data_IF_168001692261
#
_entry.id   IF_168001692261
#
_cell.length_a   1.000
_cell.length_b   1.000
_cell.length_c   1.000
_cell.angle_alpha   90.00
_cell.angle_beta   90.00
_cell.angle_gamma   90.00
#
_symmetry.space_group_name_H-M   'P 1'
#
loop_
_entity.id
_entity.type
_entity.pdbx_description
1 polymer ?
#
# COMPACT_ATOMS: atom_id res chain seq x y z
N UNK A 1 12.71 19.22 -40.31
CA UNK A 1 13.32 19.06 -39.02
C UNK A 1 12.62 18.01 -37.90
N UNK A 2 11.36 18.57 -37.43
CA UNK A 2 9.99 17.61 -36.75
C UNK A 2 10.12 16.75 -37.22
N UNK A 3 9.89 15.79 -38.19
CA UNK A 3 9.99 14.70 -39.23
C UNK A 3 11.38 13.47 -38.95
N UNK A 4 12.32 13.96 -38.68
CA UNK A 4 13.58 13.38 -38.87
C UNK A 4 13.69 12.64 -37.25
N UNK A 5 14.26 11.21 -37.31
CA UNK A 5 14.27 10.58 -36.12
C UNK A 5 14.74 10.91 -35.01
N UNK A 6 16.32 11.31 -35.69
CA UNK A 6 17.23 11.97 -34.48
C UNK A 6 16.96 13.44 -33.58
N UNK A 7 16.15 14.28 -34.63
CA UNK A 7 15.56 15.25 -34.25
C UNK A 7 14.43 15.06 -32.91
N UNK A 8 13.53 13.98 -33.15
CA UNK A 8 12.29 13.63 -32.27
C UNK A 8 13.09 12.99 -31.22
N UNK A 9 14.13 12.05 -31.42
CA UNK A 9 14.72 11.68 -30.47
C UNK A 9 15.28 12.58 -29.08
N UNK A 10 15.78 13.96 -29.70
CA UNK A 10 16.94 14.91 -28.62
C UNK A 10 15.59 15.85 -28.64
N UNK A 11 14.48 15.96 -28.84
CA UNK A 11 13.27 16.75 -28.41
C UNK A 11 13.02 15.67 -27.10
N UNK A 12 12.55 14.22 -27.28
CA UNK A 12 12.16 13.82 -26.19
C UNK A 12 13.08 13.91 -25.18
N UNK A 13 14.71 13.93 -25.45
CA UNK A 13 14.98 13.66 -24.58
C UNK A 13 15.41 15.23 -23.68
N UNK A 14 15.42 16.26 -24.51
CA UNK A 14 15.54 17.72 -24.04
C UNK A 14 14.26 17.83 -22.75
N UNK A 15 12.91 17.55 -23.38
CA UNK A 15 11.57 17.58 -22.44
C UNK A 15 11.34 17.01 -21.35
N UNK A 16 12.80 16.10 -20.95
CA UNK A 16 12.41 15.12 -20.04
C UNK A 16 12.65 15.27 -18.69
N UNK A 17 11.84 16.14 -17.42
CA UNK A 17 12.50 16.53 -16.35
C UNK A 17 12.80 15.19 -15.13
N UNK A 18 14.19 15.43 -15.26
CA UNK A 18 14.46 14.69 -14.09
C UNK A 18 14.00 14.39 -12.46
N UNK A 19 13.95 13.34 -12.13
CA UNK A 19 13.22 13.18 -10.91
C UNK A 19 14.61 12.98 -9.52
N UNK A 20 14.92 13.79 -8.50
CA UNK A 20 15.40 13.34 -7.34
C UNK A 20 15.00 12.43 -6.61
N UNK A 21 15.22 11.26 -6.26
CA UNK A 21 14.56 10.61 -5.03
C UNK A 21 15.88 10.65 -4.08
N UNK A 22 15.26 10.52 -2.93
CA UNK A 22 16.57 9.95 -1.54
C UNK A 22 15.31 8.59 -1.25
N UNK A 23 16.36 7.66 -1.10
CA UNK A 23 15.93 6.44 -0.01
C UNK A 23 16.62 6.05 0.71
N UNK A 24 16.55 5.53 2.06
CA UNK A 24 17.26 4.77 2.79
C UNK A 24 16.55 3.30 3.17
N UNK A 25 17.22 2.52 3.86
CA UNK A 25 17.17 1.00 4.31
C UNK A 25 18.63 0.46 4.42
N UNK A 26 18.62 -0.64 3.92
CA UNK A 26 19.63 -1.89 4.51
C UNK A 26 20.10 -2.29 3.20
N UNK A 27 21.52 -2.80 3.39
CA UNK A 27 21.97 -3.67 2.06
C UNK A 27 22.18 -5.48 3.53
N UNK A 28 21.48 -5.84 2.13
CA UNK A 28 20.99 -7.55 2.34
C UNK A 28 21.94 -8.33 1.66
N UNK A 29 22.31 -9.27 1.96
CA UNK A 29 22.78 -10.36 1.32
C UNK A 29 22.82 -10.46 -0.57
N UNK A 30 21.39 -10.41 -0.60
CA UNK A 30 20.47 -10.02 -1.99
C UNK A 30 20.40 -9.08 -2.35
N UNK A 31 21.31 -8.08 -1.69
CA UNK A 31 21.65 -6.72 -2.51
C UNK A 31 20.65 -5.51 -1.60
N UNK A 32 20.34 -4.44 -2.03
CA UNK A 32 19.50 -3.02 -0.98
C UNK A 32 18.24 -3.66 -1.19
N UNK A 33 17.40 -3.10 0.05
CA UNK A 33 16.19 -3.02 0.36
C UNK A 33 15.98 -1.46 0.86
N UNK A 34 15.53 -0.57 0.24
CA UNK A 34 15.43 0.39 0.05
C UNK A 34 13.69 1.49 0.08
N UNK A 35 13.61 2.10 0.78
CA UNK A 35 12.30 2.81 0.88
C UNK A 35 12.82 4.45 0.82
N UNK A 36 11.75 5.19 -0.10
CA UNK A 36 11.58 6.55 -0.11
C UNK A 36 11.67 7.60 0.65
N UNK A 37 12.14 8.36 0.81
CA UNK A 37 12.53 9.41 2.45
C UNK A 37 11.63 11.02 1.30
N UNK A 38 10.74 10.74 1.77
CA UNK A 38 9.45 12.12 1.51
C UNK A 38 9.17 11.81 -0.45
N UNK A 39 8.83 12.89 -1.06
CA UNK A 39 8.34 12.46 -2.46
C UNK A 39 9.68 13.20 -3.32
N UNK A 40 9.82 12.18 -4.22
CA UNK A 40 10.76 12.78 -5.41
C UNK A 40 10.59 14.01 -5.77
N UNK A 41 11.65 14.92 -6.16
CA UNK A 41 10.91 16.08 -6.72
C UNK A 41 11.80 16.40 -8.05
N UNK A 42 10.73 17.00 -8.96
CA UNK A 42 11.51 17.67 -10.01
C UNK A 42 12.76 18.52 -10.40
N UNK A 43 13.40 17.81 -11.18
CA UNK A 43 14.81 19.26 -11.15
C UNK A 43 14.38 19.93 -12.48
N UNK A 44 14.32 21.32 -12.16
CA UNK A 44 13.23 22.17 -13.25
C UNK A 44 14.36 23.35 -13.65
N UNK A 45 15.76 23.28 -13.51
CA UNK A 45 16.52 24.21 -13.62
C UNK A 45 17.91 23.30 -13.67
N UNK A 46 18.96 23.62 -14.37
CA UNK A 46 20.19 23.87 -14.37
C UNK A 46 21.20 23.92 -13.77
N UNK A 47 20.72 25.22 -12.47
CA UNK A 47 21.45 25.76 -11.68
C UNK A 47 21.57 25.19 -10.48
N UNK A 48 22.66 25.45 -9.50
CA UNK A 48 22.65 24.04 -8.08
C UNK A 48 21.64 24.53 -7.38
N UNK A 49 20.77 23.61 -7.01
CA UNK A 49 19.96 23.58 -6.50
C UNK A 49 19.96 22.49 -5.33
N UNK A 50 19.67 23.24 -3.83
CA UNK A 50 19.51 22.44 -2.42
C UNK A 50 18.17 21.42 -2.87
N UNK A 51 17.82 20.37 -2.52
CA UNK A 51 16.88 19.97 -2.19
C UNK A 51 16.68 19.41 -0.92
N UNK A 52 15.89 18.97 0.16
CA UNK A 52 15.37 18.99 1.32
C UNK A 52 14.72 17.70 1.59
N UNK A 53 15.05 16.35 1.61
CA UNK A 53 14.07 15.24 2.07
C UNK A 53 14.03 14.79 3.46
N UNK A 54 13.00 14.92 3.77
CA UNK A 54 12.53 14.67 5.28
C UNK A 54 12.02 13.54 5.70
N UNK A 55 12.23 12.61 6.37
CA UNK A 55 11.38 11.45 6.94
C UNK A 55 11.85 10.62 8.30
N UNK A 56 10.89 9.96 9.41
CA UNK A 56 11.01 9.87 10.68
C UNK A 56 11.73 8.27 10.49
N UNK A 57 13.04 8.42 11.09
CA UNK A 57 13.66 7.31 11.18
C UNK A 57 13.27 6.16 11.92
N UNK A 58 12.11 6.24 12.17
CA UNK A 58 11.11 4.77 12.62
C UNK A 58 10.73 4.65 11.57
N UNK A 59 10.59 5.37 10.44
CA UNK A 59 9.90 4.35 9.11
C UNK A 59 10.37 3.34 8.48
N UNK A 60 12.02 3.25 8.91
CA UNK A 60 13.19 2.41 7.98
C UNK A 60 13.58 1.44 9.39
N UNK A 61 13.78 0.25 9.39
CA UNK A 61 14.19 -0.71 9.88
C UNK A 61 15.40 -0.35 10.98
N UNK A 62 15.63 -1.17 11.86
CA UNK A 62 17.23 -1.11 12.53
C UNK A 62 18.44 -1.48 11.84
N UNK A 63 19.26 -1.11 12.07
CA UNK A 63 20.73 -1.65 11.04
C UNK A 63 20.63 -2.96 12.55
N UNK A 64 20.07 -4.24 12.50
CA UNK A 64 20.43 -5.15 13.94
C UNK A 64 21.35 -5.72 12.72
N UNK A 65 22.75 -5.30 13.14
CA UNK A 65 24.03 -6.30 12.52
C UNK A 65 24.39 -6.91 13.61
N UNK A 66 24.46 -8.89 13.10
CA UNK A 66 25.17 -9.38 14.11
C UNK A 66 26.27 -9.19 13.87
N UNK A 67 26.98 -9.48 14.99
CA UNK A 67 28.73 -9.19 15.64
C UNK A 67 29.64 -10.11 15.00
N UNK A 68 28.64 -11.19 14.60
CA UNK A 68 29.71 -12.26 13.91
C UNK A 68 29.27 -12.50 12.02
N UNK A 69 28.49 -11.71 11.70
CA UNK A 69 28.10 -11.97 10.12
C UNK A 69 29.28 -11.92 9.51
N UNK A 70 29.39 -12.94 8.19
CA UNK A 70 30.40 -13.10 7.47
C UNK A 70 30.59 -12.11 6.29
N UNK A 71 29.23 -11.62 6.21
CA UNK A 71 28.54 -10.21 5.45
C UNK A 71 28.88 -9.31 5.92
N UNK A 72 30.03 -8.57 6.58
CA UNK A 72 30.25 -7.74 7.04
C UNK A 72 29.16 -6.21 6.84
N UNK A 73 29.01 -6.40 5.20
CA UNK A 73 27.98 -5.63 4.65
C UNK A 73 26.47 -5.39 4.67
N UNK A 74 26.22 -6.68 5.17
CA UNK A 74 24.71 -7.06 5.61
C UNK A 74 23.98 -6.13 6.91
N UNK A 75 23.06 -5.76 6.91
CA UNK A 75 22.49 -5.25 8.06
C UNK A 75 23.21 -3.36 7.62
N UNK A 76 24.22 -3.08 7.11
CA UNK A 76 24.43 -1.74 7.44
C UNK A 76 23.11 -0.89 6.28
N UNK A 77 23.40 0.77 7.02
CA UNK A 77 22.13 1.51 6.81
C UNK A 77 22.98 2.20 5.67
N UNK A 78 21.62 2.06 4.39
CA UNK A 78 22.12 2.60 2.87
C UNK A 78 21.05 3.88 3.07
N UNK A 79 21.52 4.84 2.35
CA UNK A 79 21.32 6.29 1.71
C UNK A 79 21.62 6.37 0.40
N UNK A 80 20.43 5.72 -0.36
CA UNK A 80 20.52 5.76 -1.83
C UNK A 80 20.06 7.10 -2.27
N UNK A 81 20.75 8.48 -3.13
CA UNK A 81 20.53 9.18 -3.99
C UNK A 81 20.63 8.56 -5.35
N UNK A 82 19.44 8.97 -5.97
CA UNK A 82 19.25 8.45 -7.08
C UNK A 82 18.23 9.15 -7.86
N UNK A 83 18.18 9.29 -9.65
CA UNK A 83 17.04 9.79 -10.22
C UNK A 83 16.36 8.65 -10.77
N UNK A 84 14.94 8.99 -11.61
CA UNK A 84 14.36 7.89 -11.95
C UNK A 84 14.91 6.82 -13.00
N UNK A 85 13.97 5.40 -12.56
CA UNK A 85 14.64 4.32 -13.84
C UNK A 85 14.60 4.98 -14.65
N UNK A 86 15.42 4.44 -15.93
CA UNK A 86 16.09 4.91 -17.01
C UNK A 86 15.30 3.64 -17.74
N UNK A 87 15.87 2.36 -17.56
CA UNK A 87 15.46 1.32 -18.08
C UNK A 87 16.17 0.91 -19.56
N UNK A 88 17.56 1.68 -19.51
CA UNK A 88 18.60 1.94 -20.46
C UNK A 88 18.38 3.56 -21.84
N UNK A 89 16.86 4.24 -21.44
CA UNK A 89 16.97 5.29 -22.17
C UNK A 89 18.19 5.92 -21.93
N UNK A 90 18.19 6.83 -23.08
CA UNK A 90 18.99 8.15 -22.97
C UNK A 90 18.04 9.64 -21.70
N UNK A 91 18.49 9.54 -20.79
CA UNK A 91 18.02 10.92 -20.32
C UNK A 91 18.97 12.12 -19.64
N UNK A 92 19.09 13.03 -19.42
CA UNK A 92 19.86 14.30 -18.96
C UNK A 92 20.42 13.22 -17.54
N UNK A 93 22.32 13.58 -17.13
CA UNK A 93 22.47 13.43 -16.62
C UNK A 93 22.18 14.32 -15.50
N UNK A 94 22.04 13.47 -14.16
CA UNK A 94 22.14 14.26 -12.55
C UNK A 94 23.59 14.35 -12.39
N UNK A 95 23.77 15.96 -12.19
CA UNK A 95 25.37 16.13 -10.89
C UNK A 95 24.63 16.26 -9.81
N UNK A 96 25.20 15.98 -8.84
CA UNK A 96 25.21 15.84 -7.23
C UNK A 96 26.38 16.32 -6.82
N UNK A 97 26.42 17.89 -6.40
CA UNK A 97 27.85 18.66 -6.02
C UNK A 97 28.19 18.01 -4.48
N UNK A 98 27.25 18.11 -3.66
CA UNK A 98 27.65 17.37 -2.13
C UNK A 98 26.14 16.60 -1.64
N UNK A 99 25.94 16.02 -0.40
CA UNK A 99 24.97 15.54 0.12
C UNK A 99 25.19 15.97 1.64
N UNK A 100 24.14 16.04 2.06
CA UNK A 100 24.12 16.69 3.80
C UNK A 100 23.52 15.58 4.83
N UNK A 101 23.79 15.33 5.84
CA UNK A 101 22.42 14.52 6.68
C UNK A 101 22.31 15.21 7.73
N UNK A 102 21.10 15.25 8.55
CA UNK A 102 21.08 15.63 9.58
C UNK A 102 20.05 14.96 10.88
N UNK A 103 20.77 14.77 12.06
CA UNK A 103 19.58 13.70 12.76
C UNK A 103 20.10 13.63 13.94
N UNK A 104 19.14 13.45 14.70
CA UNK A 104 17.52 13.17 15.03
C UNK A 104 17.34 14.73 14.69
N UNK A 105 16.61 15.25 13.94
CA UNK A 105 16.59 16.66 13.85
C UNK A 105 14.86 16.85 14.68
N UNK A 106 14.35 18.07 15.45
CA UNK A 106 13.38 18.23 16.09
C UNK A 106 12.81 19.55 15.33
N UNK A 107 12.01 20.16 14.55
CA UNK A 107 11.36 21.21 14.45
C UNK A 107 11.58 21.95 15.40
N UNK A 108 10.24 21.80 16.15
CA UNK A 108 9.76 21.91 17.96
C UNK A 108 10.40 21.09 18.93
N UNK A 109 10.77 21.87 19.95
CA UNK A 109 10.72 21.12 20.97
C UNK A 109 9.89 21.44 21.76
N UNK A 110 8.86 20.57 22.60
CA UNK A 110 9.48 18.90 22.75
C UNK A 110 8.74 18.38 21.18
N UNK A 111 9.10 17.29 20.89
CA UNK A 111 8.61 16.98 19.19
C UNK A 111 7.27 16.68 19.25
N UNK A 112 6.16 17.31 17.93
CA UNK A 112 4.98 17.37 18.23
C UNK A 112 4.23 15.45 18.38
N UNK A 113 5.47 14.52 18.56
CA UNK A 113 4.84 13.02 19.24
C UNK A 113 4.92 13.14 20.44
N UNK A 114 5.52 14.08 21.06
CA UNK A 114 5.58 14.28 22.68
C UNK A 114 4.22 15.05 23.05
N UNK A 115 4.28 16.52 22.16
CA UNK A 115 3.14 17.48 22.36
C UNK A 115 1.41 16.49 22.43
N UNK A 116 1.52 15.44 21.51
CA UNK A 116 0.26 14.77 21.26
C UNK A 116 -0.23 13.74 22.42
N UNK A 117 1.04 13.71 23.39
CA UNK A 117 0.20 12.52 24.64
C UNK A 117 0.49 14.08 25.69
N UNK A 118 1.38 14.81 25.75
CA UNK A 118 1.59 15.72 27.11
C UNK A 118 0.95 17.42 26.20
N UNK A 119 0.17 17.43 26.29
CA UNK A 119 -1.28 18.35 25.78
C UNK A 119 -1.06 19.50 26.71
N UNK A 120 -1.13 20.94 25.51
CA UNK A 120 -1.36 22.13 26.09
C UNK A 120 -2.49 22.08 27.80
N UNK A 121 -2.18 22.65 28.29
CA UNK A 121 -3.04 22.85 29.85
C UNK A 121 -2.69 24.01 31.12
N UNK A 122 -3.94 24.49 31.35
CA UNK A 122 -3.75 25.99 31.58
C UNK A 122 -3.06 25.82 33.68
N UNK A 123 -3.63 24.17 33.46
CA UNK A 123 -3.35 23.55 34.82
C UNK A 123 -2.17 22.86 34.96
N UNK A 124 -1.43 23.10 34.60
CA UNK A 124 -0.14 21.89 34.27
C UNK A 124 0.69 21.79 36.00
N UNK A 125 0.53 22.76 36.53
CA UNK A 125 1.28 22.43 38.01
C UNK A 125 0.01 21.72 39.09
N UNK A 126 -0.71 21.62 38.68
CA UNK A 126 -1.77 20.35 39.20
C UNK A 126 -1.48 19.32 38.63
N UNK A 127 -0.69 18.85 38.81
CA UNK A 127 -0.17 17.35 38.36
C UNK A 127 -1.23 16.33 38.33
N UNK A 128 -2.66 16.40 39.39
CA UNK A 128 -3.39 15.08 39.50
C UNK A 128 -4.34 15.78 38.43
N UNK A 129 -4.94 17.13 38.09
CA UNK A 129 -5.83 17.80 37.12
C UNK A 129 -5.11 17.38 35.69
N UNK A 130 -3.85 17.72 35.46
CA UNK A 130 -2.77 17.77 34.31
C UNK A 130 -3.00 15.95 33.88
N UNK A 131 -2.79 15.03 34.65
CA UNK A 131 -2.86 13.86 34.39
C UNK A 131 -4.18 12.83 34.28
N UNK A 132 -5.36 13.34 34.95
CA UNK A 132 -6.64 13.35 34.67
C UNK A 132 -6.69 14.10 33.03
N UNK A 133 -6.59 14.73 32.60
CA UNK A 133 -6.33 15.89 31.24
C UNK A 133 -6.14 14.94 30.18
N UNK A 134 -4.78 14.33 30.50
CA UNK A 134 -4.00 14.13 29.64
C UNK A 134 -4.84 12.29 29.38
N UNK A 135 -4.68 11.54 30.09
CA UNK A 135 -5.46 10.29 30.09
C UNK A 135 -6.79 10.32 29.56
N UNK A 136 -7.89 11.29 29.67
CA UNK A 136 -9.35 11.60 29.68
C UNK A 136 -8.87 11.87 27.75
N UNK A 137 -8.07 12.74 27.28
CA UNK A 137 -8.18 13.24 25.85
C UNK A 137 -7.35 11.55 25.21
N UNK A 138 -6.16 11.19 25.49
CA UNK A 138 -6.07 10.30 25.22
C UNK A 138 -7.13 8.91 25.17
N UNK A 139 -7.30 8.52 26.02
CA UNK A 139 -8.69 7.57 25.91
C UNK A 139 -9.74 7.96 24.82
N UNK A 140 -10.07 9.22 25.34
CA UNK A 140 -11.27 9.64 24.28
C UNK A 140 -10.73 9.27 22.95
N UNK A 141 -9.63 9.47 22.00
CA UNK A 141 -9.20 9.34 20.75
C UNK A 141 -8.60 7.75 20.13
N UNK A 142 -8.29 7.22 21.69
CA UNK A 142 -8.11 5.55 21.53
C UNK A 142 -8.99 5.01 21.42
N UNK A 143 -10.35 5.25 22.05
CA UNK A 143 -11.52 4.56 22.40
C UNK A 143 -12.56 5.16 20.86
N UNK A 144 -12.25 6.34 20.35
CA UNK A 144 -13.30 6.79 19.15
C UNK A 144 -14.15 7.31 19.35
N UNK A 145 -14.21 7.71 21.30
CA UNK A 145 -15.62 8.28 21.58
C UNK A 145 -15.32 8.79 23.21
N UNK A 146 -16.29 9.79 23.50
CA UNK A 146 -16.15 9.59 24.74
C UNK A 146 -16.40 8.85 25.64
N UNK A 147 -15.38 9.02 26.90
CA UNK A 147 -15.35 8.39 28.20
C UNK A 147 -16.45 8.51 29.15
N UNK A 148 -16.88 7.89 29.90
CA UNK A 148 -18.18 7.98 30.74
C UNK A 148 -16.65 8.39 32.19
N UNK A 149 -17.43 8.38 33.23
CA UNK A 149 -16.75 8.81 34.43
C UNK A 149 -15.87 7.57 34.88
N UNK A 150 -16.70 6.48 35.07
CA UNK A 150 -16.37 5.37 35.37
C UNK A 150 -15.33 4.87 35.13
N UNK A 151 -14.81 4.54 33.42
CA UNK A 151 -13.74 4.44 32.77
C UNK A 151 -12.81 5.45 33.11
N UNK A 152 -12.78 6.81 33.31
CA UNK A 152 -11.73 7.56 33.13
C UNK A 152 -11.28 7.78 34.95
N UNK A 153 -12.23 7.22 35.83
CA UNK A 153 -11.69 6.83 37.11
C UNK A 153 -11.02 5.46 37.24
N UNK A 154 -11.13 4.85 36.80
CA UNK A 154 -10.26 3.23 36.69
C UNK A 154 -9.23 3.55 35.91
N UNK A 155 -9.06 4.37 34.84
CA UNK A 155 -7.67 4.45 34.20
C UNK A 155 -7.07 6.05 34.93
N UNK A 156 -7.63 6.65 35.47
CA UNK A 156 -6.69 7.49 36.31
C UNK A 156 -6.09 7.08 37.63
N UNK A 157 -7.13 6.00 38.34
CA UNK A 157 -6.45 4.81 39.63
C UNK A 157 -5.74 4.14 39.25
N UNK A 158 -5.09 3.67 37.97
CA UNK A 158 -3.73 3.15 37.19
C UNK A 158 -2.71 4.32 37.76
N UNK A 159 -2.67 5.26 36.89
CA UNK A 159 -1.78 6.57 37.33
C UNK A 159 -1.68 6.34 39.13
N UNK A 160 -2.65 6.98 39.78
CA UNK A 160 -2.79 6.95 41.44
C UNK A 160 -1.62 5.54 42.04
N UNK A 161 -2.00 4.63 41.39
CA UNK A 161 -1.55 3.43 41.75
C UNK A 161 0.17 3.52 41.33
N UNK A 162 0.35 3.77 40.51
CA UNK A 162 1.84 4.35 39.81
C UNK A 162 2.60 4.90 40.01
N UNK A 163 1.97 6.38 40.74
CA UNK A 163 2.51 7.41 41.45
C UNK A 163 2.93 6.90 43.06
N UNK A 164 2.14 5.82 43.42
CA UNK A 164 2.43 5.67 45.05
C UNK A 164 3.48 4.66 45.24
N UNK A 165 3.80 3.88 43.68
CA UNK A 165 4.55 2.87 43.77
C UNK A 165 5.97 3.40 43.48
N UNK A 166 6.00 4.80 43.70
CA UNK A 166 7.49 5.64 43.61
C UNK A 166 7.68 5.88 41.77
N UNK A 167 7.18 5.84 41.02
CA UNK A 167 7.73 5.73 39.80
C UNK A 167 7.00 7.41 39.13
N UNK A 168 7.80 7.69 38.40
CA UNK A 168 8.18 9.03 37.74
C UNK A 168 6.47 9.58 37.42
N UNK A 169 6.04 10.91 37.23
CA UNK A 169 5.17 11.33 36.41
C UNK A 169 4.99 10.43 34.70
N UNK A 170 5.50 10.84 34.26
CA UNK A 170 5.99 10.46 32.93
C UNK A 170 5.42 9.04 32.76
N UNK A 171 6.09 7.90 33.70
CA UNK A 171 6.14 6.39 33.75
C UNK A 171 4.73 6.67 34.15
N UNK A 172 4.54 7.04 35.05
CA UNK A 172 2.46 6.18 35.76
C UNK A 172 1.54 6.89 34.57
N UNK A 173 1.94 7.94 33.31
CA UNK A 173 0.98 8.06 32.17
C UNK A 173 1.12 7.41 31.74
N UNK A 174 2.34 6.68 30.69
CA UNK A 174 2.02 5.70 30.26
C UNK A 174 2.02 4.21 30.83
N UNK A 175 1.74 3.87 32.00
CA UNK A 175 1.27 2.72 32.61
C UNK A 175 -0.19 2.82 32.30
N UNK A 176 -1.00 3.82 32.53
CA UNK A 176 -2.34 4.28 32.55
C UNK A 176 -2.90 4.17 30.89
N UNK A 177 -1.39 4.65 30.02
CA UNK A 177 -2.02 4.80 28.61
C UNK A 177 -1.38 3.14 27.98
N UNK A 178 -1.12 2.33 28.52
CA UNK A 178 -0.96 1.16 28.06
C UNK A 178 -2.00 -0.30 28.51
N UNK A 179 -2.61 0.37 29.42
CA UNK A 179 -3.96 -0.27 29.81
C UNK A 179 -5.13 0.07 28.97
N UNK A 180 -4.98 1.31 28.80
CA UNK A 180 -5.96 2.37 27.14
C UNK A 180 -5.81 1.03 25.87
N UNK A 181 -4.21 0.82 25.64
CA UNK A 181 -4.05 0.53 24.67
C UNK A 181 -4.23 -0.88 24.37
N UNK A 182 -4.52 -1.55 25.81
CA UNK A 182 -4.28 -3.09 26.03
C UNK A 182 -5.98 -3.41 25.87
N UNK A 183 -6.91 -2.56 25.72
CA UNK A 183 -8.47 -2.65 26.64
C UNK A 183 -9.18 -3.21 25.19
N UNK A 184 -10.09 -3.86 25.48
CA UNK A 184 -11.32 -4.46 24.32
C UNK A 184 -11.52 -3.13 23.45
N UNK A 185 -12.13 -2.27 24.21
CA UNK A 185 -12.33 -0.64 24.15
C UNK A 185 -11.55 -0.14 22.80
N UNK A 186 -10.00 -0.20 22.67
CA UNK A 186 -9.05 0.07 21.94
C UNK A 186 -8.69 -1.06 20.44
N UNK A 187 -8.73 -2.00 21.00
CA UNK A 187 -8.35 -3.52 20.18
C UNK A 187 -9.32 -3.82 19.50
N UNK A 188 -10.82 -3.56 19.44
CA UNK A 188 -12.07 -3.62 18.71
C UNK A 188 -12.62 -2.53 18.36
N UNK A 189 -13.44 -2.71 17.01
CA UNK A 189 -15.05 -1.66 16.66
C UNK A 189 -15.99 -2.28 17.83
N UNK A 190 -15.87 -1.46 18.92
CA UNK A 190 -17.40 -2.26 19.78
C UNK A 190 -18.58 -1.35 19.22
N UNK A 191 -19.50 -2.05 18.76
CA UNK A 191 -21.25 -1.35 18.52
C UNK A 191 -21.93 -2.06 19.44
N UNK A 192 -22.59 -1.28 20.35
CA UNK A 192 -23.58 -1.39 21.50
C UNK A 192 -24.92 -1.64 20.71
N UNK A 193 -25.58 -3.13 20.85
CA UNK A 193 -26.61 -3.81 21.03
C UNK A 193 -27.47 -3.72 22.06
N UNK A 194 -28.88 -2.85 22.22
CA UNK A 194 -29.90 -3.16 23.13
C UNK A 194 -29.92 -5.22 23.00
N UNK A 195 -30.65 -5.41 21.31
CA UNK A 195 -30.76 -6.61 21.30
C UNK A 195 -30.22 -7.08 20.21
N UNK A 196 -30.16 -8.30 20.03
CA UNK A 196 -29.38 -9.07 19.01
C UNK A 196 -30.27 -8.83 17.31
N UNK A 197 -31.36 -7.84 17.32
CA UNK A 197 -31.49 -7.66 15.84
C UNK A 197 -30.48 -6.47 15.54
N UNK A 198 -30.85 -6.14 14.51
CA UNK A 198 -29.68 -5.56 14.02
C UNK A 198 -30.63 -3.89 14.45
N UNK A 199 -29.50 -2.94 14.60
CA UNK A 199 -29.99 -1.74 15.26
C UNK A 199 -29.31 -0.17 14.69
N UNK A 200 -29.63 0.72 14.60
CA UNK A 200 -28.78 1.75 13.56
C UNK A 200 -27.23 2.24 14.52
N UNK A 201 -27.00 2.38 14.07
CA UNK A 201 -25.21 2.67 14.72
C UNK A 201 -25.37 3.89 15.27
N UNK A 202 -24.65 4.12 16.55
CA UNK A 202 -24.67 5.89 17.01
C UNK A 202 -24.04 6.57 16.27
N UNK A 203 -23.34 7.80 16.41
CA UNK A 203 -22.59 8.77 15.81
C UNK A 203 -21.35 8.52 15.90
N UNK A 204 -20.53 8.05 16.88
CA UNK A 204 -19.18 7.73 17.25
C UNK A 204 -19.07 6.34 16.30
N UNK A 205 -20.12 5.22 16.86
CA UNK A 205 -19.57 4.05 15.80
C UNK A 205 -19.87 4.47 14.36
N UNK A 206 -20.51 5.30 13.92
CA UNK A 206 -20.88 5.32 12.47
C UNK A 206 -19.65 6.13 12.09
N UNK A 207 -18.80 7.22 12.56
CA UNK A 207 -17.72 7.76 12.68
C UNK A 207 -16.88 6.77 12.26
N UNK A 208 -16.22 5.82 12.91
CA UNK A 208 -15.33 5.00 13.10
C UNK A 208 -15.52 3.80 12.50
N UNK A 209 -17.08 3.19 11.98
CA UNK A 209 -17.05 2.52 10.82
C UNK A 209 -16.44 3.13 9.50
N UNK A 210 -16.56 4.24 9.38
CA UNK A 210 -16.56 5.06 8.18
C UNK A 210 -14.92 5.24 8.06
N UNK A 211 -14.12 5.73 9.18
CA UNK A 211 -12.87 5.72 9.10
C UNK A 211 -12.47 4.52 8.88
N UNK A 212 -12.11 3.90 9.56
CA UNK A 212 -11.80 1.98 9.49
C UNK A 212 -12.15 1.64 8.53
N UNK A 213 -13.49 1.71 7.53
CA UNK A 213 -13.82 1.74 6.25
C UNK A 213 -12.81 2.25 5.20
N UNK A 214 -12.81 3.55 4.87
CA UNK A 214 -11.82 3.96 4.00
C UNK A 214 -10.53 4.50 4.22
N UNK A 215 -10.02 4.68 5.74
CA UNK A 215 -8.59 4.79 5.77
C UNK A 215 -7.71 3.98 6.91
N UNK A 216 -8.12 2.30 6.90
CA UNK A 216 -8.21 1.38 8.06
C UNK A 216 -7.11 2.55 8.67
N UNK A 217 -8.31 3.60 9.75
CA UNK A 217 -7.50 4.38 10.84
C UNK A 217 -8.83 5.23 11.69
N UNK A 218 -8.32 5.26 12.50
CA UNK A 218 -8.83 6.46 13.50
C UNK A 218 -10.00 7.36 12.42
N UNK A 219 -11.22 7.56 13.26
CA UNK A 219 -11.17 8.91 12.66
C UNK A 219 -10.95 10.16 13.23
N UNK A 220 -11.05 11.28 12.26
CA UNK A 220 -10.48 12.22 12.50
C UNK A 220 -11.27 13.66 13.37
N UNK A 221 -10.65 14.47 13.93
CA UNK A 221 -11.14 15.24 14.67
C UNK A 221 -13.10 15.91 14.01
N UNK A 222 -12.86 16.31 13.04
CA UNK A 222 -13.81 15.97 12.11
C UNK A 222 -15.07 15.84 12.00
N UNK A 223 -14.87 14.50 11.78
CA UNK A 223 -15.76 13.68 11.82
C UNK A 223 -15.86 13.19 13.15
N UNK A 224 -15.26 13.35 14.53
CA UNK A 224 -15.56 13.22 15.81
C UNK A 224 -16.35 14.27 16.07
N UNK A 225 -16.19 15.78 15.22
CA UNK A 225 -17.31 16.17 15.84
C UNK A 225 -18.72 16.17 14.99
N UNK A 226 -18.42 16.17 14.13
CA UNK A 226 -19.48 15.82 13.44
C UNK A 226 -20.68 14.58 14.21
N UNK A 227 -19.92 13.69 14.98
CA UNK A 227 -20.50 13.10 15.54
C UNK A 227 -21.02 13.47 17.23
N UNK A 228 -20.49 14.33 17.43
CA UNK A 228 -20.62 14.25 18.84
C UNK A 228 -22.09 15.44 18.73
N UNK A 229 -21.93 16.42 17.70
CA UNK A 229 -23.32 17.16 17.04
C UNK A 229 -24.41 16.54 16.56
N UNK A 230 -24.52 14.97 15.99
CA UNK A 230 -24.70 14.47 15.62
C UNK A 230 -25.40 14.70 14.17
N UNK A 231 -24.90 15.65 13.35
CA UNK A 231 -24.76 16.15 11.75
C UNK A 231 -24.36 15.14 10.97
N UNK A 232 -23.06 14.13 11.32
CA UNK A 232 -22.73 13.08 10.51
C UNK A 232 -23.42 12.57 9.52
N UNK A 233 -24.75 11.75 10.01
CA UNK A 233 -25.78 10.93 8.67
C UNK A 233 -26.19 11.86 8.17
N UNK A 234 -26.36 13.17 8.49
CA UNK A 234 -26.92 14.15 7.38
C UNK A 234 -25.80 14.46 6.80
N UNK A 235 -24.54 14.47 6.50
CA UNK A 235 -23.39 15.21 5.59
C UNK A 235 -22.18 13.93 5.58
N UNK A 236 -23.27 12.26 5.28
CA UNK A 236 -22.20 11.07 4.94
C UNK A 236 -21.93 11.44 3.73
N UNK A 237 -22.27 12.03 3.03
CA UNK A 237 -22.17 11.45 1.39
C UNK A 237 -20.55 12.46 1.17
N UNK A 238 -20.50 14.54 1.58
CA UNK A 238 -19.62 14.90 1.79
C UNK A 238 -18.52 14.35 2.55
N UNK A 239 -18.84 13.57 3.78
CA UNK A 239 -17.76 13.12 4.45
C UNK A 239 -17.44 11.67 3.87
N UNK A 240 -17.76 10.92 2.87
CA UNK A 240 -17.09 9.75 2.47
C UNK A 240 -16.26 10.32 1.08
N UNK A 241 -16.56 11.51 0.78
CA UNK A 241 -15.59 12.13 -0.49
C UNK A 241 -14.84 12.61 -0.03
N UNK A 242 -14.53 13.37 1.18
CA UNK A 242 -13.34 13.63 1.80
C UNK A 242 -12.40 12.78 2.43
N UNK A 243 -13.14 11.84 2.62
CA UNK A 243 -12.51 10.77 3.26
C UNK A 243 -11.51 9.72 1.75
N UNK A 244 -11.89 9.81 0.48
CA UNK A 244 -11.55 9.20 -0.29
C UNK A 244 -10.62 10.00 -1.26
N UNK A 245 -10.55 11.40 -0.72
CA UNK A 245 -9.73 12.30 -1.41
C UNK A 245 -8.42 12.66 -0.52
N UNK A 246 -8.79 11.97 0.87
CA UNK A 246 -7.28 12.39 1.61
C UNK A 246 -6.33 11.06 1.67
N UNK A 247 -4.79 11.46 1.73
CA UNK A 247 -3.66 10.75 1.31
C UNK A 247 -3.97 9.11 2.09
N UNK A 248 -4.63 9.34 3.19
CA UNK A 248 -4.97 7.76 4.19
C UNK A 248 -5.83 7.17 3.71
N UNK A 249 -6.78 6.99 2.61
CA UNK A 249 -7.32 6.55 1.49
C UNK A 249 -6.38 5.30 0.78
N UNK A 250 -4.90 5.65 0.52
CA UNK A 250 -4.12 4.86 -0.31
C UNK A 250 -3.86 3.42 0.57
N UNK A 251 -3.60 4.28 1.67
CA UNK A 251 -4.01 2.70 2.60
C UNK A 251 -4.78 1.78 2.47
N UNK A 252 -5.82 2.23 2.86
CA UNK A 252 -7.16 0.95 2.60
C UNK A 252 -6.98 0.42 1.33
N UNK A 253 -6.68 0.87 0.28
CA UNK A 253 -7.01 0.76 -1.54
C UNK A 253 -5.64 -0.57 -1.49
N UNK A 254 -4.81 -0.08 -1.07
CA UNK A 254 -3.46 -0.72 -1.49
C UNK A 254 -3.68 -2.58 -0.41
N UNK A 255 -4.50 -2.49 0.53
CA UNK A 255 -4.39 -3.49 1.49
C UNK A 255 -5.89 -4.23 0.92
N UNK A 256 -6.31 -3.14 0.54
CA UNK A 256 -7.61 -4.02 -0.06
C UNK A 256 -7.71 -4.74 -1.44
N UNK A 257 -6.90 -4.19 -2.47
CA UNK A 257 -6.66 -4.65 -3.77
C UNK A 257 -5.47 -6.22 -3.24
N UNK A 258 -4.71 -5.59 -2.67
CA UNK A 258 -3.81 -6.78 -2.51
C UNK A 258 -4.70 -8.24 -1.88
N UNK A 259 -5.28 -8.35 -0.80
CA UNK A 259 -6.40 -9.15 -0.51
C UNK A 259 -7.39 -9.54 -1.43
N UNK A 260 -7.85 -8.81 -2.18
CA UNK A 260 -8.97 -8.69 -3.28
C UNK A 260 -8.44 -9.78 -4.31
N UNK A 261 -6.82 -9.44 -5.15
CA UNK A 261 -6.49 -10.11 -6.34
C UNK A 261 -5.69 -11.04 -6.30
N UNK A 262 -5.29 -11.27 -4.56
CA UNK A 262 -4.57 -12.04 -4.32
C UNK A 262 -2.90 -11.84 -4.74
N UNK A 263 -2.63 -10.71 -4.27
CA UNK A 263 -1.00 -9.95 -5.03
C UNK A 263 -0.11 -10.73 -4.20
N UNK A 264 -0.34 -11.75 -2.70
CA UNK A 264 0.80 -12.15 -2.40
C UNK A 264 1.58 -13.27 -3.14
N UNK A 265 0.28 -13.78 -4.29
CA UNK A 265 1.12 -15.05 -5.08
C UNK A 265 2.32 -14.40 -6.13
N UNK A 266 2.08 -13.13 -6.25
CA UNK A 266 3.27 -12.19 -7.15
C UNK A 266 4.38 -12.38 -6.50
N UNK A 267 4.37 -11.64 -5.06
CA UNK A 267 5.15 -11.35 -4.05
C UNK A 267 5.75 -13.22 -4.01
N UNK A 268 5.30 -14.03 -4.40
CA UNK A 268 6.21 -14.79 -3.67
C UNK A 268 6.28 -16.39 -4.98
N UNK A 269 6.55 -15.08 -6.29
CA UNK A 269 6.80 -15.83 -6.97
C UNK A 269 8.42 -15.78 -7.85
N UNK A 270 8.95 -17.11 -7.84
CA UNK A 270 9.93 -16.97 -8.46
C UNK A 270 10.13 -17.47 -9.97
N UNK A 271 10.17 -16.05 -10.92
CA UNK A 271 10.20 -15.95 -12.20
C UNK A 271 12.04 -16.60 -12.71
N UNK A 272 11.63 -17.39 -14.04
CA UNK A 272 12.46 -17.72 -14.54
C UNK A 272 13.64 -16.88 -15.13
N UNK A 273 14.63 -16.60 -14.55
CA UNK A 273 14.97 -14.75 -14.54
C UNK A 273 16.03 -15.25 -16.23
N UNK A 274 16.16 -15.84 -17.17
CA UNK A 274 16.71 -16.25 -17.93
C UNK A 274 15.39 -15.52 -19.36
N UNK A 275 14.44 -16.36 -18.97
CA UNK A 275 12.94 -16.41 -19.49
C UNK A 275 12.13 -14.80 -19.75
N UNK A 276 12.56 -14.38 -18.22
CA UNK A 276 11.81 -12.94 -17.90
C UNK A 276 13.38 -11.83 -17.79
N UNK A 277 13.90 -11.68 -18.07
CA UNK A 277 14.83 -10.53 -17.76
C UNK A 277 14.64 -9.21 -17.14
N UNK A 278 13.15 -8.47 -18.26
CA UNK A 278 12.80 -7.58 -17.76
C UNK A 278 12.28 -7.56 -16.44
N UNK A 279 11.60 -8.93 -15.68
CA UNK A 279 10.63 -8.99 -14.60
C UNK A 279 11.69 -9.04 -13.47
N UNK A 280 13.10 -7.72 -13.57
CA UNK A 280 13.84 -7.48 -12.09
C UNK A 280 12.81 -7.58 -10.41
N UNK A 281 14.52 -7.61 -9.81
CA UNK A 281 13.39 -7.38 -8.82
C UNK A 281 12.90 -5.24 -8.39
N UNK A 282 13.38 -4.42 -9.30
CA UNK A 282 13.06 -3.45 -8.71
C UNK A 282 11.44 -3.01 -9.73
N UNK A 283 11.10 -4.01 -10.85
CA UNK A 283 10.15 -3.76 -11.77
C UNK A 283 9.30 -4.63 -10.90
N UNK A 284 9.35 -6.28 -10.77
CA UNK A 284 8.38 -6.53 -9.43
C UNK A 284 7.65 -5.34 -8.41
N UNK A 285 9.13 -4.81 -7.85
CA UNK A 285 7.82 -3.96 -6.83
C UNK A 285 7.22 -2.98 -7.19
N UNK A 286 7.52 -2.54 -8.55
CA UNK A 286 7.07 -1.34 -9.32
C UNK A 286 5.59 -1.70 -9.75
N UNK A 287 5.70 -3.01 -10.35
CA UNK A 287 4.55 -4.09 -10.70
C UNK A 287 3.42 -4.18 -9.59
N UNK A 288 3.96 -4.65 -8.75
CA UNK A 288 2.85 -4.76 -7.48
C UNK A 288 2.15 -3.98 -7.02
N UNK A 289 2.36 -2.39 -7.09
CA UNK A 289 1.69 -0.88 -7.09
C UNK A 289 0.59 -0.96 -8.27
N UNK A 290 0.85 -1.30 -9.21
CA UNK A 290 -0.08 -0.98 -10.69
C UNK A 290 -1.53 -1.25 -10.42
N UNK A 291 -1.75 -2.55 -9.58
CA UNK A 291 -3.19 -2.86 -9.22
C UNK A 291 -3.86 -1.71 -8.42
N UNK A 292 -3.04 -1.32 -6.93
CA UNK A 292 -3.89 -0.53 -5.90
C UNK A 292 -3.75 1.09 -6.30
N UNK A 293 -2.97 1.23 -7.53
CA UNK A 293 -2.89 2.74 -7.82
C UNK A 293 -4.11 2.94 -8.90
N UNK A 294 -4.23 1.44 -10.05
CA UNK A 294 -5.27 1.85 -10.95
C UNK A 294 -6.56 2.05 -10.00
N UNK A 295 -7.04 1.21 -8.79
CA UNK A 295 -8.08 1.03 -8.51
C UNK A 295 -8.50 2.11 -7.35
N UNK A 296 -7.26 3.10 -6.94
CA UNK A 296 -7.20 4.82 -6.67
C UNK A 296 -7.85 5.28 -7.77
N UNK A 297 -7.05 5.45 -8.72
CA UNK A 297 -7.58 6.43 -9.53
C UNK A 297 -9.10 6.10 -9.83
N UNK A 298 -9.45 4.85 -10.10
CA UNK A 298 -10.64 4.72 -10.65
C UNK A 298 -11.86 5.40 -9.87
N UNK A 299 -11.90 5.09 -8.23
CA UNK A 299 -12.55 5.78 -7.58
C UNK A 299 -12.24 6.97 -6.97
N UNK A 300 -11.15 7.76 -7.26
CA UNK A 300 -11.36 9.24 -7.01
C UNK A 300 -11.93 10.12 -8.11
N UNK A 301 -11.78 9.19 -9.48
CA UNK A 301 -12.57 10.06 -10.47
C UNK A 301 -13.60 9.54 -11.04
N UNK A 302 -14.53 8.74 -10.08
CA UNK A 302 -15.64 7.99 -10.27
C UNK A 302 -15.89 7.43 -11.77
N UNK A 303 -14.59 6.62 -12.03
CA UNK A 303 -14.73 6.05 -13.35
C UNK A 303 -16.12 4.33 -13.57
N UNK A 304 -16.26 4.58 -14.94
CA UNK A 304 -16.87 3.26 -15.46
C UNK A 304 -16.45 2.00 -14.78
N UNK A 305 -17.27 1.09 -13.68
CA UNK A 305 -16.76 0.06 -13.66
C UNK A 305 -16.34 -1.16 -14.59
N UNK A 306 -17.24 -0.81 -15.66
CA UNK A 306 -16.38 -1.74 -17.07
C UNK A 306 -14.77 -1.96 -17.00
N UNK A 307 -14.35 -0.59 -16.31
CA UNK A 307 -12.69 -0.07 -16.49
C UNK A 307 -12.24 -1.47 -15.71
N UNK A 308 -12.65 -2.27 -14.58
CA UNK A 308 -12.05 -3.67 -14.44
C UNK A 308 -11.93 -4.77 -15.10
N UNK A 309 -12.43 -4.60 -16.31
CA UNK A 309 -12.14 -5.94 -16.94
C UNK A 309 -11.55 -5.38 -17.96
N UNK A 310 -12.06 -4.02 -18.95
CA UNK A 310 -11.43 -3.60 -20.51
C UNK A 310 -11.65 -1.82 -20.29
N UNK A 311 -10.47 -1.52 -20.10
CA UNK A 311 -9.85 0.03 -20.17
C UNK A 311 -9.28 0.46 -20.96
N UNK A 312 -9.02 1.87 -21.98
CA UNK A 312 -8.08 2.33 -22.71
C UNK A 312 -7.11 2.64 -22.07
N UNK A 313 -6.67 2.76 -20.57
CA UNK A 313 -6.07 3.54 -20.39
C UNK A 313 -5.29 2.22 -18.99
N UNK A 314 -3.77 2.03 -18.97
CA UNK A 314 -3.73 1.45 -17.70
C UNK A 314 -2.71 2.82 -16.62
N UNK A 315 -2.52 2.29 -15.65
CA UNK A 315 -2.16 3.29 -14.65
C UNK A 315 -0.23 2.76 -14.36
N UNK A 316 0.50 3.63 -14.90
CA UNK A 316 2.30 3.15 -14.58
C UNK A 316 2.61 4.27 -14.38
N UNK A 317 3.77 3.98 -13.70
CA UNK A 317 4.73 4.90 -13.27
C UNK A 317 6.02 4.88 -14.43
N UNK A 318 7.14 5.34 -14.55
CA UNK A 318 8.17 5.02 -15.61
C UNK A 318 8.34 3.34 -16.05
N UNK A 319 8.88 2.82 -14.67
CA UNK A 319 9.06 1.65 -14.73
C UNK A 319 8.15 0.40 -14.88
N UNK A 320 6.86 0.33 -14.94
CA UNK A 320 6.02 -0.24 -15.33
C UNK A 320 5.35 -0.18 -16.56
N UNK A 321 5.62 1.47 -17.15
CA UNK A 321 5.13 1.82 -18.52
C UNK A 321 6.19 1.17 -19.35
N UNK A 322 7.69 1.41 -18.98
CA UNK A 322 8.78 0.56 -19.78
C UNK A 322 8.57 -0.48 -19.90
N UNK A 323 8.32 -1.51 -18.79
CA UNK A 323 7.82 -3.14 -18.87
C UNK A 323 6.81 -3.37 -19.69
N UNK A 324 5.52 -3.00 -20.14
CA UNK A 324 5.15 -2.84 -21.28
C UNK A 324 4.96 -2.03 -22.62
N UNK A 325 6.39 -1.67 -22.46
CA UNK A 325 6.56 -1.09 -23.68
C UNK A 325 6.20 0.28 -24.29
N UNK A 326 5.71 0.91 -23.50
CA UNK A 326 4.94 2.24 -22.94
C UNK A 326 5.99 3.41 -22.82
N UNK A 327 7.08 3.34 -22.84
CA UNK A 327 8.12 3.85 -22.00
C UNK A 327 8.33 5.26 -22.72
N UNK A 328 7.86 5.52 -24.24
CA UNK A 328 7.93 6.70 -24.61
C UNK A 328 6.51 7.28 -24.21
N UNK A 329 5.36 6.89 -23.91
CA UNK A 329 4.65 7.67 -23.35
C UNK A 329 4.41 7.88 -22.15
N UNK A 330 5.47 7.67 -21.11
CA UNK A 330 5.87 8.36 -19.97
C UNK A 330 6.49 9.11 -19.74
N UNK A 331 6.25 10.31 -18.95
CA UNK A 331 6.76 11.30 -18.33
C UNK A 331 7.43 11.14 -16.44
N UNK A 332 6.30 10.62 -16.19
CA UNK A 332 6.21 10.08 -14.43
C UNK A 332 6.69 10.03 -13.52
N UNK A 333 8.03 9.42 -13.75
CA UNK A 333 9.20 9.13 -13.26
C UNK A 333 8.65 8.15 -12.00
N UNK A 334 8.38 8.39 -10.73
CA UNK A 334 7.93 7.86 -9.55
C UNK A 334 6.40 7.55 -9.78
N UNK A 335 5.69 8.75 -10.21
CA UNK A 335 4.05 8.82 -9.96
C UNK A 335 3.48 7.83 -11.18
N UNK A 336 2.49 7.87 -10.74
CA UNK A 336 1.47 6.49 -11.41
C UNK A 336 0.93 7.56 -11.97
N UNK A 337 0.69 7.71 -13.58
CA UNK A 337 0.24 8.97 -14.55
C UNK A 337 -0.90 7.47 -15.35
N UNK A 338 -2.14 7.88 -15.49
CA UNK A 338 -2.73 7.21 -16.92
C UNK A 338 -1.87 7.25 -18.38
N UNK A 339 -2.21 6.43 -18.40
CA UNK A 339 -1.61 6.09 -20.11
C UNK A 339 -2.38 5.66 -21.18
N UNK A 340 -2.44 6.06 -22.18
CA UNK A 340 -3.39 5.15 -23.31
C UNK A 340 -2.29 4.43 -23.80
N UNK A 341 -2.86 3.26 -23.82
CA UNK A 341 -2.00 2.02 -24.48
C UNK A 341 -2.04 1.75 -25.92
N UNK A 342 -3.46 1.78 -26.31
CA UNK A 342 -3.32 1.98 -27.84
C UNK A 342 -3.69 0.14 -28.06
N UNK A 343 -3.52 -0.71 -27.28
CA UNK A 343 -2.87 -2.35 -27.21
C UNK A 343 -4.44 -2.93 -26.26
N UNK A 344 -4.53 -4.32 -27.55
CA UNK A 344 -6.02 -4.56 -27.18
C UNK A 344 -5.95 -5.85 -25.91
N UNK A 345 -4.84 -6.46 -25.75
CA UNK A 345 -4.24 -6.74 -24.14
C UNK A 345 -3.98 -6.15 -23.12
N UNK A 346 -3.88 -5.30 -23.26
CA UNK A 346 -3.73 -4.26 -21.79
C UNK A 346 -5.18 -3.64 -21.29
N UNK A 347 -5.23 -3.33 -20.23
CA UNK A 347 -6.29 -2.71 -19.35
C UNK A 347 -7.02 -3.47 -18.41
N UNK A 348 -7.46 -2.92 -17.64
CA UNK A 348 -8.38 -3.51 -16.66
C UNK A 348 -7.03 -4.48 -15.67
N UNK A 349 -8.22 -5.01 -14.67
CA UNK A 349 -7.07 -6.21 -14.21
C UNK A 349 -6.72 -7.47 -14.67
N UNK A 350 -7.54 -7.69 -15.66
CA UNK A 350 -7.21 -8.46 -16.62
C UNK A 350 -6.05 -8.79 -17.44
N UNK A 351 -5.01 -7.24 -17.53
CA UNK A 351 -4.11 -7.32 -18.41
C UNK A 351 -2.82 -6.79 -17.30
N UNK A 352 -3.09 -6.90 -16.11
CA UNK A 352 -1.91 -6.47 -15.57
C UNK A 352 -1.04 -7.51 -14.96
N UNK A 353 0.36 -7.23 -15.25
CA UNK A 353 1.17 -8.36 -15.27
C UNK A 353 1.66 -9.10 -13.53
N UNK A 354 1.48 -8.48 -13.04
CA UNK A 354 1.90 -8.42 -11.32
C UNK A 354 0.37 -9.58 -11.21
N UNK A 355 -0.76 -9.37 -11.40
CA UNK A 355 -2.16 -10.35 -11.42
C UNK A 355 -1.36 -11.76 -12.58
N UNK A 356 -1.32 -11.39 -13.45
CA UNK A 356 -1.46 -12.53 -14.51
C UNK A 356 -0.19 -13.69 -14.22
N UNK A 357 0.96 -12.76 -13.70
CA UNK A 357 2.97 -13.54 -13.45
C UNK A 357 1.81 -14.24 -12.12
N UNK A 358 1.29 -13.69 -11.42
CA UNK A 358 0.96 -14.37 -10.11
C UNK A 358 0.46 -15.77 -10.28
N UNK A 359 -0.54 -15.19 -11.36
CA UNK A 359 -1.43 -17.03 -11.40
C UNK A 359 -0.59 -17.75 -12.30
N UNK A 360 0.87 -18.17 -12.93
CA UNK A 360 1.49 -19.07 -13.18
C UNK A 360 2.40 -19.70 -12.50
N UNK A 361 3.17 -20.51 -12.79
CA UNK A 361 4.04 -21.24 -12.24
C UNK A 361 5.87 -20.64 -12.34
N UNK A 362 5.60 -19.38 -12.59
CA UNK A 362 7.26 -18.41 -13.27
C UNK A 362 8.21 -19.06 -14.25
N UNK A 363 7.45 -20.15 -15.11
CA UNK A 363 7.69 -20.43 -16.53
C UNK A 363 6.77 -20.21 -17.80
N UNK A 364 6.05 -20.61 -17.20
CA UNK A 364 4.58 -20.90 -17.90
C UNK A 364 3.25 -20.33 -17.48
N UNK A 365 2.15 -20.10 -18.14
CA UNK A 365 1.43 -19.71 -17.76
C UNK A 365 0.16 -20.70 -17.26
N UNK A 366 -0.74 -20.42 -16.66
CA UNK A 366 -1.89 -21.46 -16.17
C UNK A 366 -3.25 -21.15 -16.35
N UNK A 367 -3.81 -21.81 -17.07
CA UNK A 367 -5.24 -20.77 -17.18
C UNK A 367 -6.01 -21.03 -16.30
N UNK A 368 -5.73 -22.59 -15.85
CA UNK A 368 -7.12 -22.83 -14.60
C UNK A 368 -6.89 -22.23 -13.42
N UNK A 369 -5.63 -21.41 -13.11
CA UNK A 369 -5.28 -21.11 -12.06
C UNK A 369 -5.46 -19.27 -12.33
N UNK A 370 -5.26 -18.88 -13.81
CA UNK A 370 -6.55 -17.54 -14.08
C UNK A 370 -7.43 -17.55 -14.54
N UNK A 371 -8.25 -18.79 -14.95
CA UNK A 371 -9.74 -18.85 -14.90
C UNK A 371 -10.59 -19.17 -13.60
N UNK A 372 -10.13 -19.63 -12.82
CA UNK A 372 -10.22 -19.81 -11.08
C UNK A 372 -10.29 -18.84 -10.60
N UNK A 373 -9.34 -18.17 -10.45
CA UNK A 373 -9.62 -16.65 -10.06
C UNK A 373 -9.92 -15.37 -10.54
N UNK A 374 -10.78 -15.75 -12.03
CA UNK A 374 -11.41 -14.31 -12.59
C UNK A 374 -13.17 -14.82 -12.19
N UNK A 375 -13.46 -16.05 -12.30
CA UNK A 375 -14.40 -17.20 -11.41
C UNK A 375 -14.88 -16.44 -10.41
N UNK A 376 -13.89 -16.46 -9.00
CA UNK A 376 -13.68 -16.44 -7.95
C UNK A 376 -13.38 -14.98 -7.48
N UNK A 377 -12.90 -13.95 -8.07
CA UNK A 377 -12.45 -12.62 -7.51
C UNK A 377 -13.68 -11.56 -8.70
N UNK A 378 -13.48 -12.06 -9.63
CA UNK A 378 -14.78 -10.91 -10.62
C UNK A 378 -15.88 -11.33 -11.02
N UNK A 379 -16.08 -12.50 -11.07
CA UNK A 379 -17.54 -12.92 -11.16
C UNK A 379 -18.31 -13.50 -10.32
N UNK A 380 -17.74 -13.75 -9.24
CA UNK A 380 -18.12 -13.99 -7.96
C UNK A 380 -18.73 -15.65 -7.84
N UNK A 381 -18.16 -16.46 -8.95
CA UNK A 381 -19.19 -17.66 -8.87
C UNK A 381 -17.74 -18.67 -8.68
N UNK A 382 -17.06 -18.89 -7.25
CA UNK A 382 -15.66 -19.61 -7.39
C UNK A 382 -16.08 -20.87 -7.76
N UNK A 383 -15.09 -21.39 -8.61
CA UNK A 383 -15.16 -23.04 -8.91
C UNK A 383 -15.45 -23.93 -7.09
N UNK A 384 -15.31 -25.03 -7.75
CA UNK A 384 -15.45 -26.51 -6.46
C UNK A 384 -14.02 -26.62 -6.18
N UNK A 385 -13.42 -26.79 -4.64
CA UNK A 385 -11.97 -27.66 -4.63
C UNK A 385 -11.85 -28.35 -5.62
N UNK A 386 -10.61 -28.76 -6.13
CA UNK A 386 -10.04 -29.91 -7.04
C UNK A 386 -10.15 -30.97 -5.83
N UNK A 387 -10.24 -32.51 -6.87
CA UNK A 387 -10.74 -33.38 -6.02
C UNK A 387 -9.33 -33.89 -6.12
N UNK A 388 -8.85 -34.70 -4.77
CA UNK A 388 -8.03 -34.98 -4.15
C UNK A 388 -7.36 -36.09 -5.38
N UNK A 389 -5.83 -36.16 -5.45
CA UNK A 389 -5.19 -36.98 -6.40
C UNK A 389 -5.97 -36.33 -7.65
N UNK A 390 -5.73 -35.27 -8.52
CA UNK A 390 -5.47 -35.14 -9.88
C UNK A 390 -4.22 -35.41 -10.32
N UNK A 391 -4.19 -36.63 -11.42
CA UNK A 391 -2.84 -36.66 -11.90
C UNK A 391 -2.19 -35.71 -12.79
N UNK A 392 -0.81 -35.53 -12.83
CA UNK A 392 -0.32 -34.71 -13.38
C UNK A 392 -0.12 -35.04 -14.95
N UNK A 393 -0.23 -33.88 -15.75
CA UNK A 393 0.34 -33.87 -17.50
C UNK A 393 0.83 -35.11 -17.93
N UNK A 394 0.78 -35.88 -18.89
CA UNK A 394 1.27 -36.93 -19.42
C UNK A 394 2.61 -36.22 -20.13
N UNK A 395 4.03 -36.50 -19.49
CA UNK A 395 5.02 -36.00 -20.36
C UNK A 395 5.18 -36.29 -21.76
N UNK A 396 4.83 -37.14 -22.66
CA UNK A 396 5.05 -36.81 -23.84
C UNK A 396 4.14 -36.28 -24.83
N UNK A 397 3.19 -34.99 -23.73
CA UNK A 397 2.69 -33.55 -24.48
C UNK A 397 4.15 -32.66 -24.65
N UNK A 398 5.02 -32.52 -24.41
CA UNK A 398 5.97 -31.73 -24.75
C UNK A 398 6.21 -31.01 -25.96
N UNK A 399 5.67 -31.46 -26.97
CA UNK A 399 5.86 -31.07 -28.63
C UNK A 399 4.36 -30.16 -28.75
N UNK A 400 3.25 -30.57 -28.12
CA UNK A 400 1.57 -29.78 -27.92
C UNK A 400 2.36 -27.83 -27.07
N UNK A 401 1.38 -27.48 -27.74
CA UNK A 401 1.32 -25.96 -27.35
C UNK A 401 0.33 -26.33 -25.68
N UNK A 402 0.34 -25.45 -24.61
CA UNK A 402 0.04 -25.60 -23.33
C UNK A 402 -2.11 -25.95 -23.66
N UNK A 403 -2.23 -25.70 -24.55
CA UNK A 403 -3.93 -25.37 -25.06
C UNK A 403 -4.35 -26.35 -25.42
N UNK A 404 -3.53 -27.21 -26.02
CA UNK A 404 -3.67 -28.45 -26.93
C UNK A 404 -3.43 -29.57 -25.49
N UNK A 405 -2.56 -29.04 -24.62
CA UNK A 405 -2.08 -30.39 -23.59
C UNK A 405 -3.53 -30.48 -22.39
N UNK A 406 -4.05 -29.40 -22.13
CA UNK A 406 -4.72 -29.01 -21.34
C UNK A 406 -6.47 -29.32 -22.27
N UNK A 407 -6.27 -29.65 -23.41
CA UNK A 407 -7.51 -29.74 -24.24
C UNK A 407 -7.22 -31.68 -24.06
N UNK A 408 -6.39 -32.14 -24.12
CA UNK A 408 -5.97 -33.21 -24.10
C UNK A 408 -6.57 -34.26 -22.35
N UNK A 409 -6.04 -33.03 -22.12
CA UNK A 409 -6.29 -33.42 -19.99
C UNK A 409 -7.87 -33.39 -20.21
N UNK A 410 -8.49 -32.67 -20.35
CA UNK A 410 -10.01 -32.11 -20.43
C UNK A 410 -11.24 -33.17 -20.65
N UNK A 411 -10.46 -34.00 -21.85
CA UNK A 411 -11.54 -35.26 -22.61
C UNK A 411 -11.49 -36.27 -21.63
N UNK A 412 -10.95 -36.15 -20.64
CA UNK A 412 -11.36 -37.53 -19.46
C UNK A 412 -12.20 -37.02 -18.68
N UNK A 413 -12.49 -38.63 -18.84
CA UNK A 413 -14.11 -38.64 -17.52
C UNK A 413 -13.80 -38.48 -15.98
N UNK A 414 -14.18 -36.93 -15.74
CA UNK A 414 -13.58 -36.54 -14.44
C UNK A 414 -13.68 -35.66 -14.63
N UNK A 415 -12.67 -34.50 -15.43
CA UNK A 415 -12.03 -33.32 -15.41
C UNK A 415 -12.79 -32.82 -16.02
N UNK A 416 -13.95 -33.01 -16.96
CA UNK A 416 -14.93 -31.94 -18.03
C UNK A 416 -15.78 -31.24 -16.74
N UNK A 417 -15.93 -31.71 -15.64
CA UNK A 417 -17.42 -31.00 -15.29
C UNK A 417 -16.85 -30.25 -14.56
N UNK A 418 -15.21 -30.21 -13.82
CA UNK A 418 -14.70 -29.05 -13.33
C UNK A 418 -14.40 -27.95 -13.85
N UNK A 419 -13.77 -28.46 -14.97
CA UNK A 419 -12.75 -27.32 -16.08
C UNK A 419 -13.62 -26.64 -17.27
N UNK A 420 -15.38 -27.08 -17.17
CA UNK A 420 -16.20 -26.45 -17.64
C UNK A 420 -16.66 -25.35 -17.39
N UNK A 421 -16.70 -24.59 -15.78
CA UNK A 421 -16.93 -23.85 -14.99
C UNK A 421 -15.64 -22.79 -15.25
N UNK A 422 -14.37 -23.33 -15.66
CA UNK A 422 -12.66 -22.34 -15.45
C UNK A 422 -12.54 -22.78 -16.72
N UNK A 423 -12.52 -23.20 -17.84
CA UNK A 423 -11.87 -23.27 -18.53
C UNK A 423 -11.95 -22.18 -19.86
N UNK A 424 -13.31 -21.83 -19.49
CA UNK A 424 -13.94 -20.66 -20.64
C UNK A 424 -13.59 -19.29 -20.11
N UNK A 425 -13.32 -19.27 -18.66
CA UNK A 425 -12.61 -17.67 -18.01
C UNK A 425 -11.09 -17.70 -18.31
N UNK A 426 -10.25 -18.64 -18.38
CA UNK A 426 -8.91 -19.02 -18.22
C UNK A 426 -8.29 -19.43 -19.88
N UNK A 427 -8.77 -20.05 -20.43
CA UNK A 427 -7.72 -19.51 -22.02
C UNK A 427 -8.25 -18.90 -22.69
N UNK A 428 -8.93 -17.70 -22.70
CA UNK A 428 -8.69 -16.30 -23.35
C UNK A 428 -8.16 -15.78 -22.96
N UNK A 429 -7.02 -15.97 -21.69
CA UNK A 429 -6.08 -15.21 -21.24
C UNK A 429 -4.49 -15.53 -21.40
N UNK A 430 -4.68 -16.94 -22.40
CA UNK A 430 -3.56 -17.73 -22.66
C UNK A 430 -3.17 -17.18 -24.56
#
# INVERSE_FOLDING_TARGET
>A
PETHELAQRFNLFEKRTLQLGVSMGFRRDCGSTLALIGTPKPITTNKPTAFVFEGAIRNYPNPEVEKDNVNYLAGVREIGVHSEYTDGREIPRLLISSVEFEGPFYETWPPATHKNIFIDFDKKDDFAAYARKIIREFAARAFRSPINKETEAALFGVFEKSIKSGNSFQQSIKDALQVVLTSPQFLFLIENSQTPNPESLDNYELASKLSYFLWNGPPDERALKLASTGELRSQINAEVLRLIADKRFSGFIDEYASQWLALEKFQVLEPDRKQFPKLTRDTRAELLKEPGQYLQYMIRNNLPVKNLVESDFILANEVVASYYDLGDKSQSGFDFLPIQHGRKELGGFLGQAAIMAGLSDGRESNPVKRGAWLARRIIAEPPDDPPPNVPALAEDSKKLSLRERLEQHRNQKGCTQCHAKIDPWGIPLE
#
